data_IF_815199144279
#
_entry.id   IF_815199144279
#
_cell.length_a   1.000
_cell.length_b   1.000
_cell.length_c   1.000
_cell.angle_alpha   90.00
_cell.angle_beta   90.00
_cell.angle_gamma   90.00
#
_symmetry.space_group_name_H-M   'P 1'
#
loop_
_entity.id
_entity.type
_entity.pdbx_description
1 polymer ?
#
# COMPACT_ATOMS: atom_id res chain seq x y z
N UNK A 1 0.02 15.24 10.11
CA UNK A 1 -0.62 13.72 10.73
C UNK A 1 -2.06 13.64 9.58
N UNK A 2 -2.46 14.89 9.11
CA UNK A 2 -3.85 14.85 8.37
C UNK A 2 -3.52 14.37 7.06
N UNK A 3 -2.29 15.51 6.69
CA UNK A 3 -2.04 14.69 5.37
C UNK A 3 -1.23 13.62 4.98
N UNK A 4 -0.55 13.02 6.04
CA UNK A 4 -0.30 11.46 5.81
C UNK A 4 -1.22 10.99 6.25
N UNK A 5 -2.53 10.81 7.14
CA UNK A 5 -3.21 9.79 6.68
C UNK A 5 -4.13 9.73 5.68
N UNK A 6 -4.17 11.20 5.40
CA UNK A 6 -4.56 11.42 4.00
C UNK A 6 -4.03 10.58 2.78
N UNK A 7 -2.86 10.65 2.76
CA UNK A 7 -2.40 9.94 1.37
C UNK A 7 -2.38 8.45 1.82
N UNK A 8 -2.33 8.05 2.98
CA UNK A 8 -2.00 6.39 2.97
C UNK A 8 -3.83 6.15 2.70
N UNK A 9 -4.81 6.71 2.73
CA UNK A 9 -6.10 6.82 2.40
C UNK A 9 -6.36 6.48 1.29
N UNK A 10 -5.71 7.50 0.61
CA UNK A 10 -5.90 7.37 -1.05
C UNK A 10 -5.12 6.42 -1.48
N UNK A 11 -3.98 5.91 -0.98
CA UNK A 11 -3.15 5.13 -1.96
C UNK A 11 -4.20 3.67 -1.44
N UNK A 12 -4.43 3.34 -0.63
CA UNK A 12 -5.85 1.96 0.36
C UNK A 12 -6.69 2.03 -0.57
N UNK A 13 -7.53 3.43 -0.87
CA UNK A 13 -9.00 3.47 -2.15
C UNK A 13 -8.34 2.86 -3.83
N UNK A 14 -6.73 3.75 -4.16
CA UNK A 14 -6.21 3.99 -5.42
C UNK A 14 -5.97 1.82 -5.78
N UNK A 15 -5.25 1.82 -4.85
CA UNK A 15 -5.59 0.15 -4.88
C UNK A 15 -6.46 -0.58 -4.92
N UNK A 16 -7.24 -0.83 -4.23
CA UNK A 16 -8.72 -1.10 -4.15
C UNK A 16 -9.58 -1.24 -5.27
N UNK A 17 -9.52 0.24 -5.81
CA UNK A 17 -10.37 0.67 -7.15
C UNK A 17 -9.58 0.42 -8.13
N UNK A 18 -8.14 -0.02 -8.32
CA UNK A 18 -6.99 -0.30 -9.62
C UNK A 18 -7.16 0.61 -9.96
N UNK A 19 -7.12 2.33 -9.84
CA UNK A 19 -6.64 3.37 -10.03
C UNK A 19 -4.95 3.55 -10.04
N UNK A 20 -4.36 2.64 -11.12
CA UNK A 20 -2.98 2.74 -11.11
C UNK A 20 -2.29 3.71 -11.13
N UNK A 21 -2.82 5.04 -11.94
CA UNK A 21 -2.06 6.32 -11.83
C UNK A 21 -1.92 7.20 -10.52
N UNK A 22 -3.35 7.14 -9.77
CA UNK A 22 -3.56 7.62 -8.74
C UNK A 22 -3.10 6.83 -7.39
N UNK A 23 -2.85 5.78 -7.46
CA UNK A 23 -1.84 5.00 -6.77
C UNK A 23 -1.04 4.98 -6.60
N UNK A 24 -0.38 5.18 -7.82
CA UNK A 24 1.34 5.94 -8.23
C UNK A 24 1.24 7.22 -7.83
N UNK A 25 1.24 8.15 -8.17
CA UNK A 25 0.82 9.36 -7.51
C UNK A 25 1.05 9.36 -5.81
N UNK A 26 0.10 8.72 -5.28
CA UNK A 26 0.11 8.83 -4.00
C UNK A 26 1.67 8.01 -3.58
N UNK A 27 1.92 6.68 -3.88
CA UNK A 27 2.98 6.43 -3.69
C UNK A 27 4.02 7.26 -3.89
N UNK A 28 4.27 7.86 -4.84
CA UNK A 28 5.44 9.05 -5.24
C UNK A 28 5.08 10.05 -4.27
N UNK A 29 4.26 10.48 -3.98
CA UNK A 29 3.80 11.45 -2.63
C UNK A 29 4.56 10.92 -1.60
N UNK A 30 4.24 9.87 -1.31
CA UNK A 30 4.22 9.28 0.25
C UNK A 30 5.86 8.64 0.18
N UNK A 31 6.50 8.83 -1.06
CA UNK A 31 7.55 8.12 -0.56
C UNK A 31 8.71 9.50 -0.60
N UNK A 32 7.93 10.54 -1.20
CA UNK A 32 8.85 11.85 -1.46
C UNK A 32 8.97 12.71 0.45
N UNK A 33 7.87 11.59 1.29
CA UNK A 33 8.13 12.63 3.05
C UNK A 33 9.39 12.72 3.38
N UNK A 34 9.94 13.39 3.46
CA UNK A 34 10.98 13.57 4.74
C UNK A 34 10.32 14.32 5.97
N UNK A 35 11.79 13.94 7.13
CA UNK A 35 11.22 14.00 8.25
C UNK A 35 10.89 13.00 9.51
N UNK A 36 9.99 12.67 10.51
CA UNK A 36 10.49 12.21 11.90
C UNK A 36 10.42 10.84 11.74
N UNK A 37 10.24 10.02 12.11
CA UNK A 37 10.46 8.67 12.07
C UNK A 37 9.06 7.71 11.49
N UNK A 38 7.68 8.44 11.49
CA UNK A 38 7.25 7.74 11.01
C UNK A 38 6.59 8.17 9.11
N UNK A 39 7.26 9.11 8.93
CA UNK A 39 7.33 9.83 7.69
C UNK A 39 8.24 8.87 7.15
N UNK A 40 9.59 8.62 7.47
CA UNK A 40 10.49 7.19 7.17
C UNK A 40 9.67 6.31 6.98
N UNK A 41 8.83 5.55 7.98
CA UNK A 41 8.21 4.18 7.81
C UNK A 41 7.50 4.52 6.44
N UNK A 42 6.64 5.33 6.42
CA UNK A 42 5.70 5.72 5.61
C UNK A 42 6.30 5.79 3.91
N UNK A 43 7.18 6.29 4.39
CA UNK A 43 8.05 6.34 2.72
C UNK A 43 8.76 5.21 2.31
N UNK A 44 9.05 4.18 3.65
CA UNK A 44 9.31 2.66 3.08
C UNK A 44 8.45 1.83 2.66
N UNK A 45 7.38 2.28 3.12
CA UNK A 45 6.34 1.26 3.15
C UNK A 45 6.23 1.82 1.61
N UNK A 46 5.67 2.80 1.27
CA UNK A 46 5.62 3.54 -0.21
C UNK A 46 6.24 2.55 -1.21
N UNK A 47 7.98 2.93 -0.72
CA UNK A 47 8.86 2.15 -1.71
C UNK A 47 8.93 0.58 -2.12
N UNK A 48 8.38 0.00 -1.07
CA UNK A 48 8.22 -1.37 -1.37
C UNK A 48 6.85 -1.53 -2.05
N UNK A 49 5.75 -1.26 -1.88
CA UNK A 49 4.42 -0.98 -2.97
C UNK A 49 5.24 -0.83 -4.38
N UNK A 50 6.02 0.36 -4.72
CA UNK A 50 6.19 0.66 -6.04
C UNK A 50 7.43 -0.16 -6.30
N UNK A 51 8.30 -0.77 -5.92
CA UNK A 51 9.03 -2.03 -6.20
C UNK A 51 8.55 -3.30 -6.51
N UNK A 52 7.38 -3.60 -5.70
CA UNK A 52 6.58 -4.66 -5.92
C UNK A 52 5.34 -4.35 -7.19
N UNK A 53 5.41 -3.37 -7.45
CA UNK A 53 4.31 -3.13 -8.30
C UNK A 53 5.06 -2.73 -10.00
N UNK A 54 6.41 -2.32 -9.81
CA UNK A 54 7.49 -2.21 -10.77
C UNK A 54 8.07 -3.48 -11.23
N UNK A 55 7.91 -4.62 -10.17
CA UNK A 55 8.55 -5.86 -10.63
C UNK A 55 9.96 -5.85 -10.22
N UNK A 56 10.22 -5.33 -9.31
CA UNK A 56 12.18 -4.40 -9.04
C UNK A 56 12.31 -5.82 -7.87
N UNK A 57 10.93 -6.55 -7.20
CA UNK A 57 10.94 -7.30 -6.06
C UNK A 57 9.81 -8.11 -6.26
N UNK A 58 9.88 -9.79 -6.17
CA UNK A 58 8.78 -10.50 -6.07
C UNK A 58 7.77 -9.83 -4.92
N UNK A 59 6.80 -10.24 -5.21
CA UNK A 59 5.17 -10.20 -4.16
C UNK A 59 6.10 -11.22 -2.87
N UNK A 60 6.74 -12.37 -2.76
CA UNK A 60 6.73 -12.55 -1.57
C UNK A 60 7.62 -11.59 -0.48
N UNK A 61 9.10 -11.20 -1.73
CA UNK A 61 10.06 -10.53 -1.18
C UNK A 61 9.64 -8.99 -0.25
N UNK A 62 8.24 -8.51 -1.19
CA UNK A 62 7.40 -7.38 -0.57
C UNK A 62 6.89 -7.73 0.76
N UNK A 63 6.32 -9.07 0.63
CA UNK A 63 5.49 -9.39 2.11
C UNK A 63 6.74 -9.32 2.70
N UNK A 64 7.72 -10.09 3.13
CA UNK A 64 8.77 -10.05 4.01
C UNK A 64 9.00 -8.80 4.65
N UNK A 65 9.25 -7.76 3.74
CA UNK A 65 9.71 -6.40 3.60
C UNK A 65 8.79 -5.78 4.54
N UNK A 66 7.50 -5.79 4.21
CA UNK A 66 6.05 -5.23 4.75
C UNK A 66 6.13 -5.64 6.65
N UNK A 67 6.18 -7.08 6.58
CA UNK A 67 6.26 -7.89 7.99
C UNK A 67 7.39 -7.27 8.87
N UNK A 68 8.50 -7.33 8.61
CA UNK A 68 9.98 -6.37 8.92
C UNK A 68 9.59 -4.84 9.40
N UNK A 69 8.74 -4.44 8.26
CA UNK A 69 8.36 -3.14 8.51
C UNK A 69 7.66 -2.59 9.74
N UNK A 70 6.61 -3.71 9.72
CA UNK A 70 5.75 -3.56 10.87
C UNK A 70 6.23 -4.06 11.91
N UNK A 71 7.36 -4.46 12.53
CA UNK A 71 8.04 -4.61 13.73
C UNK A 71 9.00 -3.24 14.26
N UNK A 72 9.66 -2.97 13.00
CA UNK A 72 10.70 -1.83 12.81
C UNK A 72 9.80 -0.09 13.28
N UNK A 73 8.59 -0.01 12.53
CA UNK A 73 7.80 0.85 12.63
C UNK A 73 6.40 1.05 12.96
N UNK A 74 5.52 0.26 13.95
CA UNK A 74 4.28 -0.08 14.25
C UNK A 74 3.67 1.11 13.92
N UNK A 75 4.05 2.17 14.22
CA UNK A 75 3.02 3.35 14.10
C UNK A 75 2.43 3.78 12.29
N UNK A 76 3.32 3.16 11.65
CA UNK A 76 2.69 3.33 10.24
C UNK A 76 1.50 2.69 9.81
N UNK A 77 1.44 1.04 10.67
CA UNK A 77 0.11 0.44 10.33
C UNK A 77 -0.60 0.43 11.42
N UNK A 78 -0.53 1.36 12.79
CA UNK A 78 -1.46 1.97 13.30
C UNK A 78 -2.42 2.89 13.11
N UNK A 79 -1.57 3.74 12.26
CA UNK A 79 -2.34 5.06 12.14
C UNK A 79 -3.38 5.42 11.37
N UNK A 80 -3.89 4.52 10.65
CA UNK A 80 -5.44 4.25 9.67
C UNK A 80 -6.33 3.45 10.30
N UNK A 81 -5.72 2.40 11.73
CA UNK A 81 -6.73 1.71 12.06
C UNK A 81 -6.06 1.65 14.02
N UNK A 82 -6.73 2.97 14.60
CA UNK A 82 -6.59 3.47 15.97
C UNK A 82 -7.55 1.98 16.86
N UNK A 83 -8.11 0.84 16.37
CA UNK A 83 -9.08 -0.12 16.92
C UNK A 83 -8.52 -1.19 16.76
N UNK A 84 -7.47 -1.41 16.34
CA UNK A 84 -6.90 -2.95 15.57
C UNK A 84 -5.88 -4.10 16.74
N UNK A 85 -5.45 -2.59 17.44
CA UNK A 85 -4.52 -3.21 18.56
C UNK A 85 -3.36 -2.96 18.02
N UNK A 86 -3.07 -3.60 16.86
CA UNK A 86 -2.03 -4.95 16.77
C UNK A 86 -1.35 -4.58 15.10
N UNK A 87 -0.01 -3.54 15.07
CA UNK A 87 0.81 -3.69 13.89
C UNK A 87 1.10 -4.67 12.66
N UNK A 88 1.17 -5.96 13.47
CA UNK A 88 1.07 -7.12 12.22
C UNK A 88 -0.09 -7.46 11.89
N UNK A 89 -1.37 -7.53 12.60
CA UNK A 89 -2.36 -7.91 11.80
C UNK A 89 -2.80 -6.88 11.26
N UNK A 90 -2.19 -5.39 10.58
CA UNK A 90 -2.66 -4.24 10.21
C UNK A 90 -1.34 -4.53 8.96
N UNK A 91 -0.61 -4.42 9.37
CA UNK A 91 0.53 -5.51 7.63
C UNK A 91 -0.12 -6.38 7.08
N UNK A 92 -0.60 -7.29 7.67
CA UNK A 92 -1.68 -8.27 6.50
C UNK A 92 -2.42 -7.68 5.99
N UNK A 93 -3.09 -6.87 6.32
CA UNK A 93 -4.32 -5.93 5.82
C UNK A 93 -3.65 -5.62 4.07
N UNK A 94 -1.89 -4.63 4.20
CA UNK A 94 -1.63 -3.75 3.73
C UNK A 94 -0.85 -4.92 2.47
N UNK A 95 -0.32 -5.97 3.26
CA UNK A 95 0.09 -7.09 2.14
C UNK A 95 -1.42 -7.62 1.14
N UNK A 96 -2.89 -7.59 1.73
CA UNK A 96 -3.81 -8.37 0.92
C UNK A 96 -4.14 -7.35 -0.12
N UNK A 97 -3.76 -5.83 -0.20
CA UNK A 97 -3.95 -5.11 -0.31
C UNK A 97 -2.75 -5.14 -2.15
N UNK A 98 -1.52 -5.28 -1.41
CA UNK A 98 -0.42 -5.30 -2.38
C UNK A 98 -0.52 -6.53 -3.60
N UNK A 99 -1.36 -7.86 -2.93
CA UNK A 99 -1.68 -8.61 -3.82
C UNK A 99 -2.45 -8.93 -4.45
N UNK A 100 -3.74 -8.43 -4.28
CA UNK A 100 -4.93 -7.55 -4.86
C UNK A 100 -4.35 -6.65 -6.35
N UNK A 101 -3.83 -6.03 -5.90
CA UNK A 101 -3.03 -4.95 -6.83
C UNK A 101 -2.43 -5.97 -7.86
N UNK A 102 -1.39 -6.27 -7.36
CA UNK A 102 -0.49 -7.11 -8.12
C UNK A 102 -1.36 -8.47 -9.08
N UNK A 103 -2.08 -8.72 -8.62
CA UNK A 103 -2.90 -9.55 -9.26
C UNK A 103 -4.32 -8.81 -10.51
N UNK A 104 -4.76 -7.27 -10.11
CA UNK A 104 -5.32 -6.46 -11.29
C UNK A 104 -4.64 -5.90 -12.25
N UNK A 105 -3.70 -5.45 -11.26
CA UNK A 105 -2.09 -5.21 -12.55
C UNK A 105 -1.49 -6.13 -13.33
N UNK A 106 -1.20 -7.12 -12.97
CA UNK A 106 -1.06 -8.14 -13.55
C UNK A 106 -1.38 -9.09 -14.64
N UNK A 107 -2.41 -8.13 -15.65
CA UNK A 107 -3.83 -8.54 -16.44
C UNK A 107 -3.25 -9.77 -17.44
N UNK A 108 -3.51 -10.80 -16.82
CA UNK A 108 -3.21 -12.11 -17.70
C UNK A 108 -4.72 -12.73 -17.81
N UNK A 109 -5.72 -11.73 -17.16
CA UNK A 109 -7.27 -12.43 -16.53
C UNK A 109 -7.86 -10.66 -17.17
N UNK A 110 -8.61 -10.29 -18.92
CA UNK A 110 -9.30 -9.61 -18.88
C UNK A 110 -10.69 -9.20 -18.13
N UNK A 111 -11.35 -10.73 -17.68
CA UNK A 111 -12.05 -10.85 -17.07
C UNK A 111 -12.41 -10.01 -15.81
N UNK A 112 -11.95 -10.30 -14.89
CA UNK A 112 -11.12 -9.30 -13.41
C UNK A 112 -11.24 -8.03 -13.68
N UNK A 113 -11.06 -7.34 -14.97
CA UNK A 113 -11.02 -5.85 -14.92
C UNK A 113 -12.50 -5.39 -13.92
N UNK A 114 -12.35 -5.15 -12.75
CA UNK A 114 -13.22 -4.72 -11.72
C UNK A 114 -13.26 -3.11 -11.82
N UNK A 115 -12.33 -2.25 -13.26
CA UNK A 115 -12.65 -0.98 -13.48
C UNK A 115 -14.05 -0.85 -13.82
N UNK A 116 -14.66 -1.65 -14.47
CA UNK A 116 -16.33 -1.31 -14.87
C UNK A 116 -17.18 -2.55 -13.68
N UNK A 117 -17.43 -2.08 -12.56
CA UNK A 117 -18.66 -1.95 -12.15
C UNK A 117 -19.63 -0.61 -12.92
N UNK A 118 -19.75 -1.14 -14.38
CA UNK A 118 -20.88 -0.77 -14.86
C UNK A 118 -22.50 -0.99 -14.44
N UNK A 119 -23.04 -0.28 -14.08
CA UNK A 119 -24.19 0.24 -13.63
C UNK A 119 -24.54 -0.77 -15.27
N UNK A 120 -25.39 -2.22 -14.81
CA UNK A 120 -26.34 -2.53 -15.47
C UNK A 120 -27.19 -3.95 -14.65
#
# INVERSE_FOLDING_TARGET
MIMERLYLSLLNTALIYGEVDEAYRSLMKLSSLRGNRLREGISKLAQIHIDALEHKITLKQAKEKILSLSGEYPEVFMLDREFTGDATRSAYGYIHRLEYSVNRYDIKYPYYNMQRCDDL
#
